data_IF_372423772132
#
_entry.id   IF_372423772132
#
_cell.length_a   1.000
_cell.length_b   1.000
_cell.length_c   1.000
_cell.angle_alpha   90.00
_cell.angle_beta   90.00
_cell.angle_gamma   90.00
#
_symmetry.space_group_name_H-M   'P 1'
#
loop_
_entity.id
_entity.type
_entity.pdbx_description
1 polymer ?
#
# COMPACT_ATOMS: atom_id res chain seq x y z
N UNK A 1 21.18 -15.85 36.77
CA UNK A 1 21.92 -15.83 35.05
C UNK A 1 21.38 -15.12 34.43
N UNK A 2 21.61 -13.77 34.73
CA UNK A 2 21.97 -12.87 33.61
C UNK A 2 21.90 -12.25 32.45
N UNK A 3 21.13 -13.03 31.02
CA UNK A 3 21.78 -12.65 29.59
C UNK A 3 21.91 -10.88 29.77
N UNK A 4 23.20 -10.44 29.15
CA UNK A 4 23.18 -9.25 29.01
C UNK A 4 22.99 -9.09 27.26
N UNK A 5 22.02 -8.56 26.67
CA UNK A 5 21.82 -8.44 25.49
C UNK A 5 22.40 -7.58 24.73
N UNK A 6 23.48 -7.41 24.64
CA UNK A 6 24.69 -6.64 23.99
C UNK A 6 23.92 -6.65 22.27
N UNK A 7 22.58 -5.66 22.07
CA UNK A 7 21.84 -5.53 20.66
C UNK A 7 22.86 -4.63 20.12
N UNK A 8 23.45 -4.72 19.06
CA UNK A 8 24.40 -3.67 17.60
C UNK A 8 23.09 -2.93 17.38
N UNK A 9 21.89 -2.79 17.42
CA UNK A 9 20.91 -2.11 17.04
C UNK A 9 20.66 -1.10 18.29
N UNK A 10 20.82 -1.27 19.38
CA UNK A 10 20.72 -0.23 20.54
C UNK A 10 21.79 0.36 20.31
N UNK A 11 23.25 0.05 20.20
CA UNK A 11 24.74 0.91 20.19
C UNK A 11 23.90 2.18 18.89
N UNK A 12 23.62 1.65 17.62
CA UNK A 12 23.00 2.35 16.66
C UNK A 12 22.15 3.89 16.58
N UNK A 13 21.27 3.17 17.64
CA UNK A 13 20.32 4.39 17.93
C UNK A 13 20.94 5.04 18.74
N UNK A 14 21.93 4.91 20.03
CA UNK A 14 22.17 6.02 20.84
C UNK A 14 23.00 6.78 20.12
N UNK A 15 24.32 6.15 19.45
CA UNK A 15 25.19 6.80 18.69
C UNK A 15 24.54 8.11 17.55
N UNK A 16 23.48 7.26 17.03
CA UNK A 16 22.45 8.38 16.23
C UNK A 16 21.78 9.40 16.51
N UNK A 17 20.95 9.26 17.74
CA UNK A 17 20.95 10.33 18.96
C UNK A 17 21.71 11.64 19.68
N UNK A 18 22.82 10.87 19.90
CA UNK A 18 24.39 11.63 20.26
C UNK A 18 24.72 12.35 19.01
N UNK A 19 24.68 11.78 17.96
CA UNK A 19 24.92 12.53 16.89
C UNK A 19 24.26 14.07 16.54
N UNK A 20 22.41 13.68 16.46
CA UNK A 20 21.78 14.14 16.43
C UNK A 20 22.06 15.43 17.13
N UNK A 21 22.01 15.41 18.65
CA UNK A 21 22.48 16.52 19.56
C UNK A 21 23.71 17.03 19.26
N UNK A 22 24.83 16.74 19.27
CA UNK A 22 25.91 17.51 18.75
C UNK A 22 25.43 18.22 18.03
N UNK A 23 25.13 17.79 16.18
CA UNK A 23 24.76 18.89 15.08
C UNK A 23 23.66 19.56 15.45
N UNK A 24 23.33 19.74 16.47
CA UNK A 24 21.93 20.70 16.89
C UNK A 24 22.70 21.62 17.32
N UNK A 25 23.77 21.35 18.56
CA UNK A 25 24.54 22.58 19.26
C UNK A 25 25.38 22.91 18.69
N UNK A 26 26.08 22.19 17.30
CA UNK A 26 27.23 23.04 16.30
C UNK A 26 26.12 23.96 15.40
N UNK A 27 24.91 23.20 15.31
CA UNK A 27 24.18 24.36 14.59
C UNK A 27 23.55 25.80 15.25
N UNK A 28 23.36 25.77 16.19
CA UNK A 28 23.19 26.68 17.21
C UNK A 28 24.22 28.15 17.20
N UNK A 29 25.32 27.36 17.11
CA UNK A 29 26.51 28.28 17.18
C UNK A 29 27.64 28.45 15.71
N UNK A 30 26.59 28.66 14.85
CA UNK A 30 27.32 28.58 13.68
C UNK A 30 26.40 29.03 12.76
N UNK A 31 27.31 30.02 11.87
CA UNK A 31 26.53 30.30 10.34
C UNK A 31 26.04 29.46 8.85
N UNK A 32 26.44 28.34 9.77
CA UNK A 32 26.41 27.04 8.39
C UNK A 32 25.13 26.53 8.11
N UNK A 33 24.02 26.68 7.80
CA UNK A 33 22.88 26.03 7.62
C UNK A 33 22.64 24.71 7.58
N UNK A 34 21.77 24.04 8.41
CA UNK A 34 21.90 22.45 8.55
C UNK A 34 21.61 22.00 7.41
N UNK A 35 21.47 22.33 6.53
CA UNK A 35 21.48 21.54 4.91
C UNK A 35 22.44 21.51 4.70
N UNK A 36 23.58 21.82 4.59
CA UNK A 36 25.15 21.92 4.33
C UNK A 36 25.58 21.23 5.76
N UNK A 37 25.16 20.62 6.61
CA UNK A 37 26.24 19.69 7.58
C UNK A 37 25.59 18.37 7.08
N UNK A 38 24.39 18.42 6.83
CA UNK A 38 23.54 16.98 6.77
C UNK A 38 24.32 16.23 5.03
N UNK A 39 24.71 17.38 4.25
CA UNK A 39 25.15 16.75 3.05
C UNK A 39 26.62 16.77 3.27
N UNK A 40 27.07 16.89 4.04
CA UNK A 40 28.48 16.35 4.54
C UNK A 40 28.54 15.35 4.64
N UNK A 41 27.90 14.56 5.97
CA UNK A 41 28.20 13.66 6.19
C UNK A 41 27.09 12.65 5.51
N UNK A 42 25.88 12.69 4.93
CA UNK A 42 25.14 11.64 4.08
C UNK A 42 26.00 12.05 2.81
N UNK A 43 26.49 10.98 1.93
CA UNK A 43 26.41 10.57 0.50
C UNK A 43 24.88 10.84 -0.10
N UNK A 44 25.35 11.63 -1.68
CA UNK A 44 23.79 11.92 -1.93
C UNK A 44 23.12 10.66 -2.46
N UNK A 45 23.73 9.63 -2.38
CA UNK A 45 22.96 8.20 -2.68
C UNK A 45 21.96 7.71 -1.59
N UNK A 46 22.41 8.91 -0.27
CA UNK A 46 20.89 8.26 0.45
C UNK A 46 20.25 9.33 0.75
N UNK A 47 20.11 10.38 -0.13
CA UNK A 47 19.10 11.44 -0.19
C UNK A 47 18.50 11.51 -1.33
N UNK A 48 18.82 10.33 -2.19
CA UNK A 48 18.00 10.22 -3.74
C UNK A 48 16.86 10.20 -3.45
N UNK A 49 15.42 10.64 -3.45
CA UNK A 49 14.13 9.82 -3.59
C UNK A 49 14.02 8.78 -4.19
N UNK A 50 13.56 7.82 -3.55
CA UNK A 50 13.06 6.33 -3.96
C UNK A 50 12.77 6.30 -5.29
N UNK A 51 13.08 5.73 -6.35
CA UNK A 51 12.61 5.48 -7.40
C UNK A 51 10.70 4.72 -7.86
N UNK A 52 10.18 5.93 -8.24
CA UNK A 52 8.66 5.28 -8.03
C UNK A 52 8.07 4.79 -9.46
N UNK A 53 7.14 3.90 -9.59
CA UNK A 53 6.71 3.49 -10.65
C UNK A 53 5.85 4.78 -11.54
N UNK A 54 5.92 4.71 -12.69
CA UNK A 54 5.11 5.32 -13.84
C UNK A 54 4.31 4.61 -14.30
N UNK A 55 3.23 5.42 -14.61
CA UNK A 55 2.13 4.59 -15.48
C UNK A 55 2.62 4.41 -17.11
N UNK A 56 3.47 5.54 -17.85
CA UNK A 56 3.96 5.60 -19.00
C UNK A 56 5.27 4.68 -18.86
N UNK A 57 5.94 4.35 -17.78
CA UNK A 57 6.85 3.45 -17.93
C UNK A 57 6.86 1.68 -17.84
N UNK A 58 5.51 1.43 -17.55
CA UNK A 58 4.79 -0.04 -17.55
C UNK A 58 4.40 -0.46 -19.42
N UNK A 59 4.45 -1.26 -19.73
CA UNK A 59 4.27 -2.07 -20.66
C UNK A 59 2.79 -2.88 -20.02
N UNK A 60 1.90 -2.33 -20.09
CA UNK A 60 0.73 -3.29 -19.49
C UNK A 60 -0.22 -3.43 -20.48
N UNK A 61 -0.68 -5.09 -20.04
CA UNK A 61 -1.31 -5.70 -21.12
C UNK A 61 -2.91 -4.74 -21.88
N UNK A 62 -4.02 -4.94 -22.04
CA UNK A 62 -5.05 -4.61 -22.52
C UNK A 62 -5.48 -5.28 -21.16
N UNK A 63 -6.29 -3.78 -20.06
CA UNK A 63 -6.83 -3.99 -18.89
C UNK A 63 -8.25 -4.19 -18.89
N UNK A 64 -8.97 -4.57 -18.36
CA UNK A 64 -10.14 -4.98 -17.91
C UNK A 64 -11.22 -4.97 -16.72
N UNK A 65 -12.51 -4.62 -16.90
CA UNK A 65 -13.54 -4.29 -15.88
C UNK A 65 -13.35 -5.78 -14.79
N UNK A 66 -12.90 -5.07 -13.26
CA UNK A 66 -12.97 -6.82 -12.39
C UNK A 66 -11.16 -6.98 -12.16
N UNK A 67 -10.40 -6.24 -13.30
CA UNK A 67 -8.77 -6.89 -12.87
C UNK A 67 -8.58 -6.06 -11.15
N UNK A 68 -7.87 -6.74 -10.76
CA UNK A 68 -7.68 -6.62 -9.48
C UNK A 68 -5.84 -6.14 -9.43
N UNK A 69 -5.90 -4.59 -9.30
CA UNK A 69 -4.32 -3.99 -8.92
C UNK A 69 -3.71 -4.32 -8.01
N UNK A 70 -2.67 -4.55 -7.67
CA UNK A 70 -1.86 -4.58 -6.14
C UNK A 70 -0.65 -3.62 -6.57
N UNK A 71 -0.55 -3.03 -5.45
CA UNK A 71 0.90 -2.01 -5.49
C UNK A 71 1.07 -2.40 -4.43
N UNK A 72 2.97 -2.47 -4.14
CA UNK A 72 3.45 -1.77 -2.86
C UNK A 72 3.90 -0.47 -2.72
N UNK A 73 3.59 0.31 -1.82
CA UNK A 73 3.85 1.96 -1.56
C UNK A 73 5.29 1.70 -0.84
N UNK A 74 5.52 3.18 -0.39
CA UNK A 74 6.75 3.39 0.16
C UNK A 74 6.54 4.05 1.48
N UNK A 75 5.46 4.24 1.73
CA UNK A 75 5.01 4.85 3.61
C UNK A 75 4.55 3.65 4.55
N UNK A 76 4.88 4.11 5.67
CA UNK A 76 5.61 3.27 6.62
C UNK A 76 4.12 2.47 6.72
N UNK A 77 2.72 2.70 6.66
CA UNK A 77 1.58 1.48 6.89
C UNK A 77 1.91 0.54 5.66
N UNK A 78 2.69 0.56 4.32
CA UNK A 78 2.96 -0.48 3.68
C UNK A 78 4.03 -1.37 3.93
N UNK A 79 4.88 -0.96 4.45
CA UNK A 79 6.25 -1.65 5.44
C UNK A 79 5.53 -2.39 6.49
N UNK A 80 4.61 -2.15 6.98
CA UNK A 80 4.08 -2.68 8.64
C UNK A 80 3.25 -3.49 7.80
N UNK A 81 2.19 -3.60 7.01
CA UNK A 81 1.27 -4.42 6.24
C UNK A 81 2.68 -5.85 5.66
N UNK A 82 3.16 -5.54 5.09
CA UNK A 82 4.26 -5.73 4.46
C UNK A 82 4.58 -6.98 5.65
N UNK A 83 5.07 -6.42 6.62
CA UNK A 83 5.93 -7.54 7.78
C UNK A 83 5.00 -7.93 8.15
N UNK A 84 3.56 -8.03 8.42
CA UNK A 84 2.50 -8.50 9.28
C UNK A 84 1.87 -9.61 8.43
N UNK A 85 1.72 -9.16 7.00
CA UNK A 85 1.40 -10.16 6.13
C UNK A 85 2.28 -10.81 5.45
N UNK A 86 3.46 -10.90 5.94
CA UNK A 86 4.59 -11.51 5.20
C UNK A 86 4.27 -11.64 3.70
N UNK A 87 4.07 -10.77 2.85
CA UNK A 87 4.37 -10.64 1.73
C UNK A 87 4.26 -9.30 0.73
N UNK A 88 4.40 -9.19 -0.43
CA UNK A 88 5.17 -7.92 -0.77
C UNK A 88 4.33 -6.95 -1.03
N UNK A 89 2.88 -7.17 -1.53
CA UNK A 89 1.64 -6.20 -1.89
C UNK A 89 0.89 -5.94 -0.91
N UNK A 90 0.64 -4.66 -0.04
CA UNK A 90 0.09 -3.84 0.73
C UNK A 90 -0.93 -3.07 0.12
N UNK A 91 -1.19 -3.06 -1.15
CA UNK A 91 -2.64 -2.38 -1.22
C UNK A 91 -3.35 -3.06 -2.45
N UNK A 92 -4.33 -2.94 -2.64
CA UNK A 92 -5.08 -3.23 -3.38
C UNK A 92 -6.44 -2.73 -3.79
N UNK A 93 -6.38 -2.13 -5.09
CA UNK A 93 -7.54 -1.34 -5.90
C UNK A 93 -8.15 -2.29 -7.02
N UNK A 94 -8.99 -2.06 -7.79
CA UNK A 94 -10.16 -2.57 -8.58
C UNK A 94 -10.34 -1.81 -10.02
N UNK A 95 -10.26 -2.49 -11.51
CA UNK A 95 -10.25 -1.22 -12.37
C UNK A 95 -11.99 -1.33 -12.21
N UNK A 96 -12.20 -0.51 -12.06
CA UNK A 96 -13.86 0.10 -12.52
C UNK A 96 -14.15 1.08 -14.37
N UNK A 97 -13.18 1.16 -15.25
CA UNK A 97 -12.99 1.50 -16.46
C UNK A 97 -11.29 1.13 -17.56
N UNK A 98 -11.58 0.80 -18.55
CA UNK A 98 -10.58 0.27 -19.04
C UNK A 98 -9.87 1.65 -20.16
N UNK A 99 -11.23 2.39 -20.20
CA UNK A 99 -11.18 3.44 -21.10
C UNK A 99 -11.79 4.93 -20.82
N UNK A 100 -10.97 5.77 -20.04
CA UNK A 100 -10.01 6.04 -19.25
C UNK A 100 -9.90 4.51 -18.59
N UNK A 101 -8.73 4.22 -18.15
CA UNK A 101 -8.16 3.77 -17.18
C UNK A 101 -8.63 4.42 -15.69
N UNK A 102 -9.36 3.70 -14.96
CA UNK A 102 -9.71 4.01 -13.40
C UNK A 102 -9.90 2.94 -12.75
N UNK A 103 -9.36 2.95 -11.46
CA UNK A 103 -9.22 2.16 -10.21
C UNK A 103 -9.61 2.63 -9.10
N UNK A 104 -10.51 1.99 -8.53
CA UNK A 104 -11.43 2.47 -7.12
C UNK A 104 -10.53 1.35 -6.13
N UNK A 105 -10.57 1.96 -5.03
CA UNK A 105 -9.71 1.63 -4.17
C UNK A 105 -10.13 2.38 -2.87
N UNK A 106 -10.29 1.45 -1.44
CA UNK A 106 -10.55 2.37 -0.12
C UNK A 106 -8.91 2.88 0.19
N UNK A 107 -8.76 3.96 0.63
CA UNK A 107 -7.56 4.75 1.16
C UNK A 107 -7.57 5.47 2.22
N UNK A 108 -6.14 5.41 2.71
CA UNK A 108 -5.91 6.89 3.89
C UNK A 108 -5.53 8.34 3.32
N UNK A 109 -6.03 8.44 1.75
CA UNK A 109 -5.47 9.67 1.01
C UNK A 109 -4.71 10.68 1.42
N UNK A 110 -3.37 11.14 0.99
CA UNK A 110 -2.83 12.24 2.00
C UNK A 110 -4.00 13.68 1.30
N UNK A 111 -4.86 13.79 0.67
CA UNK A 111 -5.59 15.01 0.25
C UNK A 111 -6.90 15.12 0.77
N UNK A 112 -6.67 16.14 1.42
CA UNK A 112 -7.72 16.51 2.63
C UNK A 112 -9.37 16.34 2.28
N UNK A 113 -9.39 17.01 1.16
CA UNK A 113 -11.05 16.63 0.30
C UNK A 113 -11.45 14.75 0.14
N UNK A 114 -10.26 13.55 -0.14
CA UNK A 114 -10.59 12.29 0.01
C UNK A 114 -10.20 11.54 0.30
N UNK A 115 -9.40 12.15 2.14
CA UNK A 115 -9.00 11.23 3.20
C UNK A 115 -9.91 10.19 3.25
N UNK A 116 -9.02 8.86 3.64
CA UNK A 116 -9.98 8.15 4.60
C UNK A 116 -10.97 7.48 4.19
N UNK A 117 -11.26 7.13 2.56
CA UNK A 117 -12.34 6.89 2.26
C UNK A 117 -11.91 5.97 0.80
N UNK A 118 -13.30 5.42 0.35
CA UNK A 118 -13.38 5.16 -0.95
C UNK A 118 -12.74 5.91 -1.92
N UNK A 119 -12.47 5.89 -2.91
CA UNK A 119 -11.88 6.88 -4.49
C UNK A 119 -11.56 6.22 -5.50
N UNK A 120 -11.77 6.93 -6.38
CA UNK A 120 -11.50 6.68 -7.90
C UNK A 120 -10.13 7.31 -8.58
N UNK A 121 -9.31 6.97 -8.71
CA UNK A 121 -7.85 7.54 -9.29
C UNK A 121 -7.50 7.19 -10.58
N UNK A 122 -7.15 7.62 -11.49
CA UNK A 122 -6.45 7.29 -12.95
C UNK A 122 -5.06 6.58 -11.96
N UNK A 123 -4.80 5.85 -13.35
CA UNK A 123 -3.31 4.95 -12.78
C UNK A 123 -2.42 5.59 -12.23
N UNK A 124 -1.65 6.84 -12.62
CA UNK A 124 -1.09 7.18 -12.28
C UNK A 124 -0.93 7.86 -10.65
N UNK A 125 -2.03 8.15 -10.06
CA UNK A 125 -2.28 8.52 -8.98
C UNK A 125 -2.15 7.72 -8.18
N UNK A 126 -2.94 6.39 -8.63
CA UNK A 126 -3.03 4.97 -7.92
C UNK A 126 -1.63 4.34 -7.71
N UNK A 127 -0.19 5.13 -8.42
CA UNK A 127 1.07 4.47 -8.46
C UNK A 127 1.69 5.41 -8.23
N UNK A 128 1.29 6.48 -7.23
CA UNK A 128 1.67 7.29 -6.51
C UNK A 128 2.68 6.91 -5.29
N UNK A 129 3.50 7.20 -5.32
CA UNK A 129 4.70 6.35 -3.97
C UNK A 129 4.59 4.77 -4.63
N UNK A 130 4.36 4.03 -5.52
CA UNK A 130 4.54 2.76 -6.04
C UNK A 130 5.81 2.65 -6.40
N UNK A 131 6.46 1.25 -5.63
CA UNK A 131 7.34 0.43 -5.91
C UNK A 131 7.24 -0.75 -6.94
N UNK A 132 6.15 -1.00 -6.57
CA UNK A 132 6.05 -2.61 -7.73
C UNK A 132 4.39 -2.32 -7.79
N UNK A 133 3.97 -3.03 -8.97
CA UNK A 133 2.42 -3.10 -9.31
C UNK A 133 2.31 -4.64 -9.63
N UNK A 134 1.33 -5.53 -9.50
CA UNK A 134 0.51 -6.95 -10.15
C UNK A 134 -0.64 -6.20 -10.79
N UNK A 135 -1.11 -7.11 -11.67
CA UNK A 135 -2.55 -6.82 -11.94
C UNK A 135 -2.60 -8.58 -11.96
N UNK A 136 -3.85 -8.90 -11.63
CA UNK A 136 -4.89 -10.46 -11.74
C UNK A 136 -5.77 -10.01 -12.13
N UNK A 137 -6.24 -11.15 -13.49
CA UNK A 137 -7.14 -10.80 -13.92
C UNK A 137 -8.54 -12.14 -13.38
N UNK A 138 -9.58 -11.83 -13.51
CA UNK A 138 -10.51 -12.90 -12.63
C UNK A 138 -11.58 -13.54 -14.27
N UNK A 139 -11.70 -14.73 -13.99
CA UNK A 139 -12.89 -15.10 -14.74
C UNK A 139 -13.95 -14.33 -14.76
N UNK A 140 -14.31 -13.11 -14.97
CA UNK A 140 -15.82 -12.60 -15.41
C UNK A 140 -16.25 -12.55 -16.14
N UNK A 141 -17.75 -12.82 -16.08
CA UNK A 141 -18.75 -12.38 -17.76
C UNK A 141 -18.38 -10.90 -17.86
N UNK A 142 -19.02 -10.54 -19.23
CA UNK A 142 -19.54 -8.82 -19.43
C UNK A 142 -20.40 -8.58 -18.47
N UNK A 143 -21.41 -9.35 -18.11
CA UNK A 143 -22.74 -8.57 -17.25
C UNK A 143 -22.19 -8.81 -15.66
N UNK A 144 -21.06 -9.78 -15.69
CA UNK A 144 -20.24 -9.40 -13.97
C UNK A 144 -19.33 -8.24 -13.80
N UNK A 145 -19.22 -7.79 -14.79
CA UNK A 145 -17.99 -6.88 -15.38
C UNK A 145 -18.60 -5.48 -15.20
N UNK A 146 -19.82 -4.77 -15.41
CA UNK A 146 -20.87 -4.04 -15.66
C UNK A 146 -21.21 -3.58 -14.03
N UNK A 147 -22.12 -5.44 -14.04
CA UNK A 147 -22.50 -5.17 -12.28
C UNK A 147 -21.24 -4.78 -11.36
N UNK A 148 -20.64 -5.20 -11.34
CA UNK A 148 -19.39 -4.68 -10.39
C UNK A 148 -18.97 -2.98 -10.56
N UNK A 149 -18.75 -2.99 -12.01
CA UNK A 149 -18.27 -1.67 -12.30
C UNK A 149 -19.46 -0.50 -11.48
N UNK A 150 -20.87 -0.72 -11.75
CA UNK A 150 -21.71 0.25 -11.18
C UNK A 150 -21.79 -0.17 -9.37
N UNK A 151 -21.56 -1.35 -8.99
CA UNK A 151 -21.77 -1.74 -7.44
C UNK A 151 -20.36 -0.87 -7.05
N UNK A 152 -19.45 -0.92 -7.10
CA UNK A 152 -18.05 -0.26 -6.68
C UNK A 152 -18.07 0.89 -6.60
N UNK A 153 -18.95 1.64 -7.93
CA UNK A 153 -18.84 3.16 -7.99
C UNK A 153 -19.65 3.64 -6.82
N UNK A 154 -21.04 3.01 -6.55
CA UNK A 154 -21.92 3.10 -5.74
C UNK A 154 -21.36 3.40 -4.54
N UNK A 155 -20.35 3.04 -3.77
CA UNK A 155 -19.15 2.87 -2.89
C UNK A 155 -18.49 4.24 -2.56
N UNK A 156 -18.10 4.97 -3.92
CA UNK A 156 -17.41 5.91 -3.61
C UNK A 156 -18.19 7.05 -2.31
N UNK A 157 -16.63 7.60 -1.88
CA UNK A 157 -17.28 8.17 -0.89
C UNK A 157 -17.16 7.51 0.83
N UNK A 158 -17.54 6.73 0.37
CA UNK A 158 -17.68 5.57 1.99
C UNK A 158 -16.14 6.00 2.61
N UNK A 159 -16.35 6.10 3.95
CA UNK A 159 -15.11 6.04 5.01
C UNK A 159 -14.32 4.89 5.17
N UNK A 160 -13.07 4.89 4.77
CA UNK A 160 -12.08 4.01 5.49
C UNK A 160 -12.17 3.73 6.91
N UNK A 161 -12.18 2.64 7.03
CA UNK A 161 -12.17 2.02 8.43
C UNK A 161 -11.28 0.60 8.66
N UNK A 162 -10.72 0.63 9.54
CA UNK A 162 -9.84 -0.39 9.86
C UNK A 162 -10.18 -0.79 11.06
N UNK A 163 -11.13 -1.89 11.41
CA UNK A 163 -11.80 -2.84 12.19
C UNK A 163 -12.09 -4.30 11.82
N UNK A 164 -12.63 -5.01 12.63
CA UNK A 164 -12.90 -6.30 12.43
C UNK A 164 -14.49 -5.99 12.42
N UNK A 165 -14.82 -7.37 11.32
CA UNK A 165 -16.36 -7.55 11.41
C UNK A 165 -16.83 -7.06 10.01
N UNK A 166 -18.12 -6.78 10.25
CA UNK A 166 -19.21 -6.09 9.13
C UNK A 166 -18.77 -4.55 8.89
N UNK A 167 -17.95 -3.88 9.99
CA UNK A 167 -17.56 -2.59 9.97
C UNK A 167 -16.49 -2.17 9.53
N UNK A 168 -15.84 -2.70 9.07
CA UNK A 168 -14.61 -2.94 8.02
C UNK A 168 -14.57 -2.35 6.93
N UNK A 169 -14.29 -1.48 6.72
CA UNK A 169 -13.81 -1.11 5.12
C UNK A 169 -12.51 -0.27 4.75
N UNK A 170 -11.72 -1.18 4.45
CA UNK A 170 -10.06 -1.11 3.72
C UNK A 170 -10.48 -1.58 2.66
N UNK A 171 -9.01 -1.66 1.67
CA UNK A 171 -8.93 -2.16 0.16
C UNK A 171 -9.12 -2.84 -0.01
N UNK A 172 -8.97 -4.13 1.09
CA UNK A 172 -9.32 -5.93 0.67
C UNK A 172 -10.97 -5.66 1.02
N UNK A 173 -11.11 -5.42 1.95
CA UNK A 173 -12.68 -5.50 2.38
C UNK A 173 -13.70 -4.92 1.65
N UNK A 174 -13.28 -3.80 1.48
CA UNK A 174 -13.93 -3.12 -0.15
C UNK A 174 -13.97 -3.58 -0.90
N UNK A 175 -12.93 -4.41 -1.45
CA UNK A 175 -13.23 -5.42 -2.88
C UNK A 175 -13.78 -6.38 -2.47
N UNK A 176 -13.58 -7.43 -1.31
CA UNK A 176 -14.33 -8.56 -1.37
C UNK A 176 -15.81 -8.09 -1.14
N UNK A 177 -16.08 -7.24 -0.72
CA UNK A 177 -17.15 -6.64 -0.81
C UNK A 177 -18.26 -6.10 -1.98
N UNK A 178 -17.77 -5.79 -2.70
CA UNK A 178 -18.19 -5.91 -4.34
C UNK A 178 -17.89 -6.83 -4.98
N UNK A 179 -17.20 -7.78 -4.81
CA UNK A 179 -17.03 -8.97 -5.92
C UNK A 179 -18.01 -10.02 -5.36
N UNK A 180 -18.14 -10.01 -4.07
CA UNK A 180 -18.38 -11.46 -3.40
C UNK A 180 -19.82 -12.01 -3.32
N UNK A 181 -21.01 -10.86 -4.58
CA UNK A 181 -22.01 -10.93 -4.79
C UNK A 181 -22.16 -11.50 -6.35
N UNK A 182 -20.83 -11.58 -6.75
CA UNK A 182 -20.59 -11.96 -8.41
C UNK A 182 -19.79 -13.22 -8.34
N UNK A 183 -18.65 -13.56 -7.71
CA UNK A 183 -17.93 -14.78 -7.83
C UNK A 183 -17.32 -15.48 -6.41
N UNK A 184 -17.98 -16.52 -6.66
CA UNK A 184 -17.19 -16.86 -4.61
C UNK A 184 -15.89 -16.79 -4.89
N UNK A 185 -14.90 -15.92 -4.01
CA UNK A 185 -13.84 -16.18 -3.57
C UNK A 185 -13.04 -17.19 -3.02
N UNK A 186 -14.06 -17.43 -1.97
CA UNK A 186 -13.30 -18.34 -0.43
C UNK A 186 -12.27 -18.09 0.39
N UNK A 187 -12.06 -16.32 0.47
CA UNK A 187 -11.19 -15.66 1.44
C UNK A 187 -11.06 -16.38 2.84
N UNK A 188 -9.78 -16.36 3.42
CA UNK A 188 -9.16 -16.53 4.68
C UNK A 188 -8.84 -15.36 4.96
N UNK A 189 -9.16 -15.41 6.52
CA UNK A 189 -8.53 -13.53 7.11
C UNK A 189 -7.96 -14.62 7.59
N UNK A 190 -6.50 -13.63 7.72
CA UNK A 190 -5.71 -13.97 9.06
C UNK A 190 -5.62 -13.37 10.00
N UNK A 191 -5.18 -13.87 11.31
CA UNK A 191 -5.11 -13.79 12.57
C UNK A 191 -3.91 -12.98 12.53
N UNK A 192 -3.93 -11.58 13.27
CA UNK A 192 -2.76 -10.66 13.52
C UNK A 192 -3.19 -10.65 15.13
N UNK A 193 -1.79 -11.09 16.16
CA UNK A 193 -1.76 -11.29 17.55
C UNK A 193 -0.62 -10.37 17.88
N UNK A 194 -0.29 -9.08 18.14
CA UNK A 194 0.20 -8.15 18.42
C UNK A 194 -0.21 -7.56 19.65
N UNK A 195 0.60 -6.72 20.58
CA UNK A 195 -0.02 -6.17 21.51
C UNK A 195 -0.78 -5.16 21.53
N UNK A 196 -1.05 -4.69 20.52
CA UNK A 196 -1.73 -3.31 20.48
C UNK A 196 -2.47 -3.45 18.84
N UNK A 197 -2.56 -4.39 18.20
CA UNK A 197 -3.11 -4.73 17.07
C UNK A 197 -3.16 -6.26 16.95
N UNK A 198 -4.53 -6.77 17.31
CA UNK A 198 -5.00 -8.06 17.43
C UNK A 198 -6.46 -8.37 16.57
N UNK A 199 -6.64 -9.72 16.08
CA UNK A 199 -7.44 -9.96 15.57
C UNK A 199 -7.91 -10.37 13.89
N UNK A 200 -8.96 -10.44 13.37
CA UNK A 200 -8.84 -11.39 11.89
C UNK A 200 -8.99 -10.12 11.17
N UNK A 201 -7.77 -10.16 9.87
CA UNK A 201 -7.62 -9.35 8.86
C UNK A 201 -7.41 -9.86 7.60
N UNK A 202 -8.55 -9.01 6.74
CA UNK A 202 -7.99 -9.67 5.47
C UNK A 202 -6.63 -9.05 4.18
N UNK A 203 -5.76 -9.45 4.05
CA UNK A 203 -4.56 -8.89 3.43
C UNK A 203 -4.36 -8.84 1.60
N UNK A 204 -4.20 -7.98 1.30
CA UNK A 204 -3.52 -8.21 -0.37
C UNK A 204 -2.76 -9.47 -0.43
N UNK A 205 -2.26 -9.74 0.31
CA UNK A 205 -2.15 -11.35 -0.18
C UNK A 205 -3.04 -12.47 -0.36
N UNK A 206 -3.86 -12.43 0.07
CA UNK A 206 -5.25 -13.40 0.21
C UNK A 206 -5.70 -13.11 -1.08
N UNK A 207 -6.01 -12.09 -1.69
CA UNK A 207 -6.28 -11.81 -3.05
C UNK A 207 -5.29 -12.12 -4.39
N UNK A 208 -4.00 -12.16 -3.69
CA UNK A 208 -2.92 -12.21 -4.99
C UNK A 208 -2.64 -13.66 -4.81
N UNK A 209 -2.76 -14.62 -3.77
CA UNK A 209 -2.73 -16.25 -3.68
C UNK A 209 -3.69 -16.95 -3.93
N UNK A 210 -4.64 -16.26 -3.63
CA UNK A 210 -6.57 -17.50 -4.51
C UNK A 210 -5.91 -17.88 -5.92
N UNK A 211 -6.76 -19.26 -5.98
CA UNK A 211 -6.22 -19.94 -7.15
C UNK A 211 -7.02 -19.36 -8.08
N UNK A 212 -8.04 -18.54 -7.92
CA UNK A 212 -9.05 -17.86 -9.12
C UNK A 212 -8.50 -16.92 -9.83
N UNK A 213 -8.37 -17.03 -10.54
CA UNK A 213 -7.96 -15.65 -11.67
C UNK A 213 -6.28 -15.97 -11.96
N UNK A 214 -5.83 -15.08 -13.30
CA UNK A 214 -4.58 -15.49 -13.44
C UNK A 214 -3.67 -14.58 -13.13
N UNK A 215 -2.51 -14.03 -12.96
CA UNK A 215 -1.48 -12.95 -12.76
C UNK A 215 -1.09 -12.26 -14.49
N UNK A 216 -1.91 -11.08 -14.89
CA UNK A 216 -1.15 -11.01 -16.32
C UNK A 216 -0.14 -9.96 -16.27
N UNK A 217 0.25 -9.49 -15.49
CA UNK A 217 1.12 -8.48 -14.99
C UNK A 217 1.88 -8.22 -13.91
N UNK A 218 3.37 -7.52 -13.95
CA UNK A 218 4.08 -7.76 -12.55
C UNK A 218 5.20 -6.98 -12.77
N UNK A 219 5.51 -6.27 -12.64
CA UNK A 219 6.86 -5.25 -12.11
C UNK A 219 7.43 -4.69 -11.30
N UNK A 220 8.32 -4.97 -10.56
CA UNK A 220 9.30 -4.79 -9.34
C UNK A 220 10.51 -3.51 -9.66
N UNK A 221 11.02 -2.40 -8.76
CA UNK A 221 12.04 -1.82 -8.80
C UNK A 221 12.77 -2.59 -8.36
#
# INVERSE_FOLDING_TARGET
MCKIFTSRAFLVSVLGALALLAIGFMAANSTLSVSSIISAFFPHSLLSKPKTLRAQDLALPPLEIGDLVFRRGDSLESVIISQVSHHHYTHLGLVISADPLLIIHATTDDNPSTQNQVIISPLDEFLFHARSIAIKRLPLTNAQQESIALSARAEQGRAFVIAEGSAALYCTTFVESVLAPHIALNLVYDEVNLPTWSGKYLFPRVFFDMPKGRLIYERRL
#
